data_IF_661380751858
#
_entry.id   IF_661380751858
#
_cell.length_a   1.000
_cell.length_b   1.000
_cell.length_c   1.000
_cell.angle_alpha   90.00
_cell.angle_beta   90.00
_cell.angle_gamma   90.00
#
_symmetry.space_group_name_H-M   'P 1'
#
loop_
_entity.id
_entity.type
_entity.pdbx_description
1 polymer ?
#
# COMPACT_ATOMS: atom_id res chain seq x y z
N UNK A 1 -17.81 -10.14 -22.12
CA UNK A 1 -16.31 -9.77 -21.25
C UNK A 1 -15.28 -8.24 -22.11
N UNK A 2 -15.93 -7.14 -21.66
CA UNK A 2 -14.99 -6.17 -22.41
C UNK A 2 -13.51 -6.51 -22.86
N UNK A 3 -13.04 -6.23 -24.08
CA UNK A 3 -12.30 -6.47 -25.00
C UNK A 3 -10.86 -5.99 -24.51
N UNK A 4 -10.98 -4.84 -23.22
CA UNK A 4 -10.34 -4.14 -22.90
C UNK A 4 -9.81 -3.99 -21.75
N UNK A 5 -9.84 -4.93 -20.79
CA UNK A 5 -9.31 -5.19 -19.39
C UNK A 5 -8.08 -5.80 -19.48
N UNK A 6 -6.71 -5.60 -18.83
CA UNK A 6 -5.67 -6.37 -18.49
C UNK A 6 -6.17 -7.44 -17.68
N UNK A 7 -5.29 -8.97 -18.52
CA UNK A 7 -5.13 -10.37 -17.78
C UNK A 7 -4.17 -10.44 -16.63
N UNK A 8 -5.16 -10.38 -15.44
CA UNK A 8 -4.28 -10.78 -13.74
C UNK A 8 -4.18 -11.63 -13.65
N UNK A 9 -3.31 -12.15 -12.46
CA UNK A 9 -3.28 -13.18 -11.26
C UNK A 9 -2.78 -12.17 -9.92
N UNK A 10 -3.21 -12.95 -8.60
CA UNK A 10 -3.37 -12.57 -7.78
C UNK A 10 -2.12 -14.08 -7.34
N UNK A 11 -0.77 -13.50 -6.65
CA UNK A 11 0.05 -14.57 -5.81
C UNK A 11 -0.08 -14.84 -4.51
N UNK A 12 -0.45 -15.79 -3.92
CA UNK A 12 -1.01 -15.92 -2.56
C UNK A 12 -2.35 -15.67 -2.39
N UNK A 13 -3.16 -15.76 -3.39
CA UNK A 13 -5.04 -15.71 -2.96
C UNK A 13 -5.57 -16.09 -1.94
N UNK A 14 -4.79 -17.30 -0.90
CA UNK A 14 -5.52 -17.22 0.36
C UNK A 14 -5.41 -16.88 1.75
N UNK A 15 -4.21 -15.63 1.46
CA UNK A 15 -3.80 -15.18 2.59
C UNK A 15 -4.52 -13.97 2.47
N UNK A 16 -4.55 -13.26 4.08
CA UNK A 16 -5.11 -12.18 4.21
C UNK A 16 -4.80 -10.42 3.46
N UNK A 17 -3.91 -10.75 2.34
CA UNK A 17 -3.49 -9.62 1.84
C UNK A 17 -4.17 -10.24 0.28
N UNK A 18 -4.09 -11.17 0.05
CA UNK A 18 -4.92 -12.13 -1.21
C UNK A 18 -6.41 -11.86 -1.15
N UNK A 19 -6.80 -12.20 -0.38
CA UNK A 19 -8.11 -11.79 -0.27
C UNK A 19 -8.44 -10.37 -0.32
N UNK A 20 -7.85 -9.40 0.17
CA UNK A 20 -8.22 -7.96 -0.18
C UNK A 20 -8.11 -8.07 -1.44
N UNK A 21 -7.23 -8.30 -2.39
CA UNK A 21 -6.70 -7.71 -3.52
C UNK A 21 -7.84 -8.76 -4.53
N UNK A 22 -8.46 -9.83 -4.09
CA UNK A 22 -9.67 -10.45 -4.79
C UNK A 22 -10.72 -10.08 -4.62
N UNK A 23 -11.30 -9.28 -3.11
CA UNK A 23 -12.00 -7.96 -3.50
C UNK A 23 -11.78 -7.34 -4.36
N UNK A 24 -10.89 -6.31 -4.38
CA UNK A 24 -10.41 -4.96 -5.05
C UNK A 24 -10.34 -5.32 -6.34
N UNK A 25 -10.74 -6.68 -7.17
CA UNK A 25 -10.07 -6.67 -8.34
C UNK A 25 -11.19 -6.93 -9.03
N UNK A 26 -12.74 -7.92 -8.39
CA UNK A 26 -13.63 -9.03 -8.59
C UNK A 26 -14.36 -7.73 -9.92
N UNK A 27 -14.64 -6.52 -9.45
CA UNK A 27 -15.41 -5.10 -10.38
C UNK A 27 -14.62 -4.56 -10.68
N UNK A 28 -13.36 -4.83 -10.87
CA UNK A 28 -12.09 -3.78 -11.50
C UNK A 28 -12.46 -3.22 -12.99
N UNK A 29 -12.48 -1.76 -13.54
CA UNK A 29 -12.74 -1.53 -14.52
C UNK A 29 -11.76 -1.80 -15.42
N UNK A 30 -10.26 -1.61 -15.03
CA UNK A 30 -8.83 -2.07 -16.00
C UNK A 30 -8.71 -3.30 -15.79
N UNK A 31 -8.87 -4.09 -14.97
CA UNK A 31 -7.93 -5.76 -14.71
C UNK A 31 -9.06 -6.30 -14.72
N UNK A 32 -8.97 -7.53 -15.52
CA UNK A 32 -9.56 -8.66 -15.39
C UNK A 32 -9.73 -9.19 -14.27
N UNK A 33 -11.10 -10.30 -14.11
CA UNK A 33 -10.99 -11.13 -12.91
C UNK A 33 -9.96 -12.38 -12.94
N UNK A 34 -9.08 -12.14 -11.66
CA UNK A 34 -7.52 -12.74 -11.83
C UNK A 34 -7.46 -14.13 -11.74
N UNK A 35 -6.60 -14.65 -11.92
CA UNK A 35 -6.47 -16.14 -11.95
C UNK A 35 -6.14 -16.11 -10.81
N UNK A 36 -6.17 -17.33 -9.43
CA UNK A 36 -5.72 -17.03 -8.09
C UNK A 36 -4.78 -18.04 -7.69
N UNK A 37 -3.96 -17.97 -7.52
CA UNK A 37 -2.32 -18.84 -7.19
C UNK A 37 -2.59 -18.96 -5.60
N UNK A 38 -2.13 -20.02 -5.46
CA UNK A 38 -2.11 -20.86 -3.87
C UNK A 38 -0.74 -21.51 -4.04
N UNK A 39 -0.25 -22.01 -2.69
CA UNK A 39 0.85 -22.62 -2.54
C UNK A 39 0.38 -24.31 -2.51
N UNK A 40 0.50 -25.48 -1.80
CA UNK A 40 0.60 -26.77 -2.04
C UNK A 40 -1.10 -26.72 -1.37
N UNK A 41 -1.06 -26.39 0.01
CA UNK A 41 -1.89 -26.47 1.52
C UNK A 41 -3.43 -26.16 0.77
N UNK A 42 -3.28 -25.47 0.00
CA UNK A 42 -5.04 -24.65 -0.40
C UNK A 42 -5.01 -24.90 -1.89
N UNK A 43 -3.97 -25.20 -3.14
CA UNK A 43 -4.03 -25.73 -4.20
C UNK A 43 -5.43 -26.56 -4.28
N UNK A 44 -6.13 -25.99 -5.72
CA UNK A 44 -7.49 -27.19 -6.27
C UNK A 44 -8.61 -26.84 -5.36
N UNK A 45 -8.44 -26.25 -3.89
CA UNK A 45 -10.08 -25.86 -3.54
C UNK A 45 -10.44 -24.42 -4.07
N UNK A 46 -11.70 -23.82 -3.45
CA UNK A 46 -12.12 -22.75 -4.30
C UNK A 46 -12.07 -21.82 -3.16
N UNK A 47 -12.18 -20.71 -3.85
CA UNK A 47 -12.05 -19.27 -2.78
C UNK A 47 -12.69 -19.15 -1.79
N UNK A 48 -13.94 -19.49 -1.87
CA UNK A 48 -15.12 -19.58 -0.55
C UNK A 48 -14.66 -20.43 0.29
N UNK A 49 -14.05 -21.53 0.50
CA UNK A 49 -13.57 -22.58 1.19
C UNK A 49 -12.44 -22.15 2.19
N UNK A 50 -11.56 -20.77 1.69
CA UNK A 50 -10.49 -20.43 2.04
C UNK A 50 -10.89 -19.32 2.88
N UNK A 51 -11.92 -18.76 2.63
CA UNK A 51 -11.90 -17.36 2.68
C UNK A 51 -12.47 -17.20 4.33
N UNK A 52 -11.68 -16.12 4.58
CA UNK A 52 -11.52 -15.87 6.20
C UNK A 52 -11.84 -13.84 6.87
N UNK A 53 -11.88 -13.28 5.76
CA UNK A 53 -12.43 -11.64 5.70
C UNK A 53 -14.14 -12.16 6.03
N UNK A 54 -14.54 -10.44 7.08
CA UNK A 54 -15.85 -10.52 7.67
C UNK A 54 -16.63 -10.46 6.59
N UNK A 55 -16.82 -9.70 5.14
CA UNK A 55 -17.33 -10.22 4.23
C UNK A 55 -17.68 -11.32 3.37
N UNK A 56 -18.37 -11.72 2.89
CA UNK A 56 -18.58 -12.63 2.27
C UNK A 56 -17.70 -12.40 1.18
N UNK A 57 -16.86 -13.46 0.25
CA UNK A 57 -16.28 -13.52 -1.27
C UNK A 57 -16.92 -12.59 -2.04
N UNK A 58 -16.54 -11.95 -3.22
CA UNK A 58 -16.68 -11.71 -4.01
C UNK A 58 -17.52 -12.65 -4.92
N UNK A 59 -18.61 -12.64 -5.29
CA UNK A 59 -19.94 -13.73 -5.99
C UNK A 59 -18.70 -14.52 -7.31
N UNK A 60 -18.29 -13.36 -8.13
CA UNK A 60 -17.99 -13.27 -9.06
C UNK A 60 -16.32 -14.60 -9.20
N UNK A 61 -15.80 -14.54 -7.74
CA UNK A 61 -14.77 -15.21 -7.58
C UNK A 61 -15.21 -16.80 -6.41
N UNK A 62 -15.91 -16.39 -5.91
CA UNK A 62 -16.74 -17.38 -4.42
C UNK A 62 -16.12 -18.86 -5.10
N UNK A 63 -16.37 -19.36 -6.12
CA UNK A 63 -16.32 -20.80 -7.01
C UNK A 63 -15.02 -20.81 -7.28
N UNK A 64 -14.22 -20.16 -7.75
CA UNK A 64 -12.89 -19.74 -8.52
C UNK A 64 -11.92 -20.53 -7.78
N UNK A 65 -11.28 -21.74 -8.48
CA UNK A 65 -10.57 -22.64 -7.96
C UNK A 65 -9.16 -22.37 -7.95
N UNK A 66 -8.42 -22.27 -6.89
CA UNK A 66 -7.44 -21.72 -6.16
C UNK A 66 -6.33 -22.87 -7.45
N UNK A 67 -5.43 -22.05 -8.49
CA UNK A 67 -4.18 -22.70 -8.80
C UNK A 67 -3.07 -22.94 -8.58
N UNK A 68 -2.35 -23.95 -9.10
CA UNK A 68 -0.77 -23.67 -8.83
C UNK A 68 -0.28 -23.48 -10.32
N UNK A 69 0.06 -22.53 -10.70
CA UNK A 69 1.32 -22.06 -11.76
C UNK A 69 2.23 -21.73 -11.70
N UNK A 70 3.30 -22.41 -12.54
CA UNK A 70 4.59 -21.53 -12.40
C UNK A 70 4.28 -19.90 -13.51
N UNK A 71 5.53 -19.89 -13.06
CA UNK A 71 5.57 -18.10 -13.94
C UNK A 71 5.41 -18.41 -15.26
N UNK A 72 6.07 -19.38 -16.17
CA UNK A 72 6.26 -19.59 -17.15
C UNK A 72 4.44 -19.89 -17.89
N UNK A 73 3.59 -21.27 -16.74
CA UNK A 73 2.51 -21.08 -16.93
C UNK A 73 2.01 -19.87 -17.20
N UNK A 74 1.94 -18.89 -16.43
CA UNK A 74 0.95 -17.52 -15.80
C UNK A 74 1.35 -17.20 -16.82
N UNK A 75 2.54 -16.56 -17.52
CA UNK A 75 3.25 -15.89 -19.17
C UNK A 75 2.13 -16.43 -20.40
N UNK A 76 2.36 -17.96 -20.44
CA UNK A 76 1.45 -18.57 -21.92
C UNK A 76 0.03 -18.48 -21.43
N UNK A 77 -1.06 -18.20 -20.39
CA UNK A 77 -1.68 -17.85 -19.94
C UNK A 77 -2.35 -16.69 -20.52
N UNK A 78 -0.99 -15.87 -20.86
CA UNK A 78 -1.48 -14.44 -20.87
C UNK A 78 -1.58 -13.20 -20.40
N UNK A 79 -1.68 -13.59 -19.20
CA UNK A 79 -0.91 -13.27 -18.00
C UNK A 79 -0.45 -12.08 -18.31
N UNK A 80 -0.31 -10.69 -17.49
CA UNK A 80 0.38 -9.20 -17.99
C UNK A 80 0.56 -8.79 -16.86
N UNK A 81 -0.25 -8.76 -15.37
CA UNK A 81 -0.05 -8.37 -14.27
C UNK A 81 -0.51 -8.77 -13.39
N UNK A 82 0.62 -9.05 -12.27
CA UNK A 82 0.41 -9.89 -11.23
C UNK A 82 0.29 -9.04 -9.87
N UNK A 83 -0.57 -9.15 -8.87
CA UNK A 83 -0.44 -8.51 -7.66
C UNK A 83 0.38 -9.68 -6.53
N UNK A 84 0.74 -9.35 -5.95
CA UNK A 84 1.60 -10.06 -4.96
C UNK A 84 1.37 -9.95 -3.74
N UNK A 85 0.65 -11.38 -3.15
CA UNK A 85 0.75 -11.35 -1.54
C UNK A 85 2.03 -12.43 -1.38
N UNK A 86 2.44 -13.06 -1.83
CA UNK A 86 3.71 -13.88 -1.34
C UNK A 86 4.29 -13.65 0.04
N UNK A 87 4.53 -14.36 1.17
CA UNK A 87 5.25 -13.88 2.43
C UNK A 87 7.29 -13.51 1.65
N UNK A 88 7.64 -12.57 2.26
CA UNK A 88 8.85 -12.17 1.98
C UNK A 88 10.00 -13.19 2.31
N UNK A 89 10.95 -13.04 1.63
CA UNK A 89 12.20 -14.31 1.60
C UNK A 89 11.53 -15.27 0.33
N UNK A 90 10.09 -15.48 0.23
CA UNK A 90 9.88 -16.62 -1.06
C UNK A 90 9.89 -15.93 -2.14
N UNK A 91 9.18 -14.49 -2.20
CA UNK A 91 8.47 -13.66 -3.22
C UNK A 91 9.56 -13.15 -4.55
N UNK A 92 10.91 -13.18 -3.98
CA UNK A 92 11.79 -12.37 -5.20
C UNK A 92 12.09 -12.90 -6.19
N UNK A 93 12.32 -14.59 -5.72
CA UNK A 93 13.11 -15.28 -7.40
C UNK A 93 11.86 -15.28 -8.14
N UNK A 94 10.55 -15.91 -7.68
CA UNK A 94 8.81 -16.01 -8.28
C UNK A 94 8.76 -14.86 -9.01
N UNK A 95 8.96 -13.46 -8.47
CA UNK A 95 8.73 -12.04 -9.09
C UNK A 95 9.68 -11.46 -10.25
N UNK A 96 10.87 -11.70 -10.21
CA UNK A 96 12.14 -11.61 -10.80
C UNK A 96 11.50 -12.72 -11.89
N UNK A 97 11.33 -13.55 -11.96
CA UNK A 97 10.96 -14.87 -13.28
C UNK A 97 9.92 -14.41 -13.90
N UNK A 98 8.69 -13.67 -13.06
CA UNK A 98 7.65 -13.32 -13.71
C UNK A 98 7.91 -11.93 -14.66
N UNK A 99 8.67 -11.00 -13.88
CA UNK A 99 8.94 -9.99 -14.87
C UNK A 99 10.25 -10.18 -15.99
N UNK A 100 10.45 -11.21 -16.42
CA UNK A 100 11.97 -11.53 -16.84
C UNK A 100 10.82 -12.22 -18.58
N UNK A 101 10.11 -12.93 -17.91
CA UNK A 101 8.61 -13.42 -18.91
C UNK A 101 7.97 -11.96 -19.41
N UNK A 102 8.02 -11.09 -19.13
CA UNK A 102 7.09 -9.80 -19.83
C UNK A 102 5.53 -9.48 -19.08
N UNK A 103 5.93 -10.61 -17.63
CA UNK A 103 4.30 -10.09 -16.42
C UNK A 103 4.87 -8.70 -15.93
N UNK A 104 4.15 -7.77 -15.65
CA UNK A 104 4.37 -6.72 -14.63
C UNK A 104 3.85 -7.60 -13.16
N UNK A 105 4.63 -6.86 -12.27
CA UNK A 105 4.58 -7.34 -10.66
C UNK A 105 4.20 -6.20 -9.55
N UNK A 106 3.28 -6.18 -9.08
CA UNK A 106 3.26 -5.33 -7.82
C UNK A 106 3.21 -6.05 -6.90
N UNK A 107 4.48 -5.49 -5.62
CA UNK A 107 4.42 -6.87 -4.81
C UNK A 107 3.99 -6.04 -3.54
N UNK A 108 3.49 -6.31 -2.58
CA UNK A 108 3.78 -6.29 -1.03
C UNK A 108 4.68 -6.90 -0.29
N UNK A 109 5.49 -7.74 -0.84
CA UNK A 109 7.37 -8.21 -0.02
C UNK A 109 7.77 -7.21 0.32
N UNK A 110 8.76 -7.63 1.23
CA UNK A 110 9.68 -6.82 1.44
C UNK A 110 11.39 -7.11 0.53
N UNK A 111 11.40 -7.85 -0.30
CA UNK A 111 12.32 -8.73 -1.26
C UNK A 111 12.66 -7.34 -1.84
N UNK A 112 12.24 -6.90 -2.32
CA UNK A 112 12.41 -5.63 -3.60
C UNK A 112 12.32 -4.04 -3.51
N UNK A 113 12.02 -3.99 -2.08
CA UNK A 113 11.76 -2.61 -1.47
C UNK A 113 12.46 -1.54 -2.10
N UNK A 114 14.34 -2.15 -1.31
CA UNK A 114 15.14 -1.19 -1.29
C UNK A 114 15.98 -1.69 -2.19
N UNK A 115 15.58 -2.21 -3.58
CA UNK A 115 16.31 -2.43 -4.61
C UNK A 115 16.53 -0.93 -5.54
N UNK A 116 17.77 -0.96 -5.96
CA UNK A 116 17.76 0.83 -6.53
C UNK A 116 16.85 1.02 -7.30
N UNK A 117 16.58 -0.03 -8.44
CA UNK A 117 16.07 -0.22 -9.81
C UNK A 117 14.75 -0.06 -9.77
N UNK A 118 14.19 -0.71 -8.38
CA UNK A 118 12.35 -0.36 -8.48
C UNK A 118 11.78 0.18 -7.63
N UNK A 119 10.50 0.50 -7.87
CA UNK A 119 10.04 1.65 -7.28
C UNK A 119 9.16 1.21 -5.71
N UNK A 120 9.55 1.78 -4.97
CA UNK A 120 8.59 1.99 -3.29
C UNK A 120 7.86 3.05 -3.76
N UNK A 121 6.63 2.82 -3.98
CA UNK A 121 5.59 3.94 -4.45
C UNK A 121 4.13 3.92 -3.31
N UNK A 122 4.00 5.07 -3.23
CA UNK A 122 3.17 5.93 -2.85
C UNK A 122 2.39 6.79 -3.74
N UNK A 123 1.47 6.54 -4.89
CA UNK A 123 1.25 7.49 -5.84
C UNK A 123 0.90 8.74 -5.60
N UNK A 124 0.27 8.78 -4.59
CA UNK A 124 0.42 10.75 -3.80
C UNK A 124 1.06 11.06 -3.32
N UNK A 125 2.48 10.52 -3.22
CA UNK A 125 3.80 10.78 -2.32
C UNK A 125 4.86 11.35 -3.31
N UNK A 126 4.66 10.25 -4.72
CA UNK A 126 6.40 9.78 -5.09
C UNK A 126 5.73 9.48 -6.40
N UNK A 127 4.76 9.44 -7.26
CA UNK A 127 4.38 9.65 -8.40
C UNK A 127 5.39 9.34 -9.27
N UNK A 128 6.54 10.01 -9.28
CA UNK A 128 7.36 10.51 -10.24
C UNK A 128 8.95 9.62 -10.07
N UNK A 129 8.60 8.84 -8.79
CA UNK A 129 9.86 7.36 -8.61
C UNK A 129 9.24 6.09 -9.41
N UNK A 130 8.23 6.26 -9.58
CA UNK A 130 7.43 5.09 -11.15
C UNK A 130 8.67 4.72 -12.13
N UNK A 131 9.63 6.48 -12.56
CA UNK A 131 10.39 6.07 -13.34
C UNK A 131 11.80 5.70 -13.40
N UNK A 132 11.86 5.24 -12.38
CA UNK A 132 13.07 4.27 -11.73
C UNK A 132 13.14 2.82 -12.31
N UNK A 133 12.20 2.42 -12.74
CA UNK A 133 11.67 1.37 -13.43
C UNK A 133 12.34 1.21 -14.85
N UNK A 134 12.43 2.80 -15.49
CA UNK A 134 13.30 2.97 -16.77
C UNK A 134 11.95 2.90 -17.73
N UNK A 135 12.26 3.41 -19.37
CA UNK A 135 11.31 2.62 -20.51
C UNK A 135 11.66 1.23 -20.60
N UNK A 136 10.98 0.56 -20.64
CA UNK A 136 10.89 -0.73 -20.97
C UNK A 136 11.95 -1.15 -21.96
N UNK A 137 13.14 -2.50 -21.18
CA UNK A 137 13.97 -2.94 -22.48
C UNK A 137 12.35 -3.93 -22.83
N UNK A 138 12.56 -3.87 -24.41
CA UNK A 138 11.65 -5.08 -25.26
C UNK A 138 11.31 -6.27 -24.68
N UNK A 139 10.10 -6.90 -24.67
CA UNK A 139 9.46 -7.76 -23.78
C UNK A 139 9.84 -7.77 -22.01
N UNK A 140 10.28 -6.96 -21.25
CA UNK A 140 10.14 -6.93 -19.93
C UNK A 140 9.04 -6.62 -19.54
N UNK A 141 8.77 -7.14 -17.93
CA UNK A 141 7.57 -6.73 -17.05
C UNK A 141 8.13 -5.78 -16.56
N UNK A 142 7.45 -5.00 -15.87
CA UNK A 142 7.83 -4.13 -14.90
C UNK A 142 7.61 -4.44 -12.99
N UNK A 143 8.18 -4.04 -12.65
CA UNK A 143 8.63 -4.27 -10.82
C UNK A 143 7.96 -3.54 -10.50
N UNK A 144 6.98 -2.91 -9.23
CA UNK A 144 6.79 -2.21 -8.41
C UNK A 144 6.58 -2.57 -6.79
N UNK A 145 7.06 -2.12 -6.02
CA UNK A 145 6.93 -2.30 -4.73
C UNK A 145 5.87 -1.49 -3.67
N UNK A 146 5.02 -2.04 -3.11
CA UNK A 146 4.22 -1.38 -1.78
C UNK A 146 5.34 -1.31 -0.52
N UNK A 147 4.78 -0.37 0.10
CA UNK A 147 5.68 -0.05 1.31
C UNK A 147 5.25 -0.96 2.31
N UNK A 148 5.93 -0.69 3.61
CA UNK A 148 5.19 -1.29 4.78
C UNK A 148 4.33 -0.66 5.13
N UNK A 149 3.50 -1.45 6.05
CA UNK A 149 1.75 -0.91 5.69
C UNK A 149 1.04 0.22 6.74
N UNK A 150 2.68 0.68 7.90
CA UNK A 150 2.36 1.86 8.61
C UNK A 150 3.13 2.67 7.80
N UNK A 151 4.70 2.52 6.95
CA UNK A 151 4.97 3.80 6.13
C UNK A 151 3.98 3.89 4.97
N UNK A 152 3.11 3.57 4.50
CA UNK A 152 2.00 4.05 3.30
C UNK A 152 1.47 5.11 3.81
N UNK A 153 0.76 4.57 5.57
CA UNK A 153 -0.22 5.97 6.07
C UNK A 153 0.88 6.88 6.56
N UNK A 154 1.98 6.78 7.13
CA UNK A 154 2.56 7.82 7.19
C UNK A 154 3.01 8.78 6.18
N UNK A 155 3.74 8.54 5.12
CA UNK A 155 4.30 9.37 4.31
C UNK A 155 3.29 9.96 3.81
N UNK A 156 2.06 9.32 3.78
CA UNK A 156 0.92 10.05 3.29
C UNK A 156 0.46 11.09 4.10
N UNK A 157 0.48 11.02 5.17
CA UNK A 157 0.33 12.27 6.11
C UNK A 157 1.05 13.39 6.21
N UNK A 158 2.10 13.38 6.05
CA UNK A 158 3.91 13.43 6.40
C UNK A 158 3.90 14.78 5.00
N UNK A 159 3.60 14.36 3.64
CA UNK A 159 4.15 14.48 2.50
C UNK A 159 3.76 16.45 2.15
N UNK A 160 2.32 16.38 2.87
CA UNK A 160 1.94 17.89 2.53
C UNK A 160 2.90 19.08 3.79
N UNK A 161 3.30 18.35 4.62
CA UNK A 161 3.77 18.80 6.18
C UNK A 161 5.28 19.22 6.32
N UNK A 162 5.90 18.05 4.94
CA UNK A 162 7.72 18.66 4.57
C UNK A 162 8.10 19.84 4.21
N UNK A 163 7.49 20.01 3.36
CA UNK A 163 8.15 21.29 2.85
C UNK A 163 7.66 22.57 3.65
N UNK A 164 6.46 22.44 4.31
CA UNK A 164 5.91 23.74 5.00
C UNK A 164 6.76 23.23 6.32
N UNK A 165 6.98 22.25 7.08
CA UNK A 165 7.56 22.52 8.46
C UNK A 165 9.23 21.98 8.60
N UNK A 166 9.74 21.83 6.97
CA UNK A 166 11.24 21.57 7.06
C UNK A 166 11.73 20.29 8.67
N UNK A 167 11.07 19.12 9.03
CA UNK A 167 11.18 18.37 9.86
C UNK A 167 13.11 18.34 10.03
N UNK A 168 13.14 18.61 11.53
CA UNK A 168 14.35 18.43 12.30
C UNK A 168 14.46 16.84 12.46
N UNK A 169 13.63 16.29 12.89
CA UNK A 169 13.58 15.15 13.34
C UNK A 169 11.88 14.51 13.18
N UNK A 170 11.41 13.51 12.99
CA UNK A 170 9.89 12.48 13.07
C UNK A 170 10.02 11.38 14.20
N UNK A 171 9.42 11.94 15.07
CA UNK A 171 9.16 10.43 15.99
C UNK A 171 7.87 10.03 15.97
N UNK A 172 7.76 8.90 15.94
CA UNK A 172 6.52 8.00 15.28
C UNK A 172 6.52 6.64 16.46
N UNK A 173 5.41 6.89 17.44
CA UNK A 173 5.20 5.44 17.64
C UNK A 173 3.33 4.87 17.14
N UNK A 174 3.54 3.47 16.85
CA UNK A 174 2.44 2.89 16.48
C UNK A 174 1.91 2.23 16.99
N UNK A 175 0.66 1.81 17.25
CA UNK A 175 -0.47 0.64 17.42
C UNK A 175 -0.99 -0.33 16.68
N UNK A 176 -0.17 -1.15 16.21
CA UNK A 176 -0.36 -2.21 14.89
C UNK A 176 -1.25 -3.01 15.19
N UNK A 177 -2.70 -2.88 14.51
CA UNK A 177 -3.56 -4.39 14.80
C UNK A 177 -2.85 -5.30 14.60
N UNK A 178 -3.68 -6.63 14.54
CA UNK A 178 -3.58 -7.83 14.56
C UNK A 178 -3.34 -8.40 13.37
N UNK A 179 -4.36 -7.86 12.61
CA UNK A 179 -4.18 -7.96 10.72
C UNK A 179 -3.12 -7.74 9.97
N UNK A 180 -2.23 -7.17 10.82
CA UNK A 180 -0.60 -7.11 10.38
C UNK A 180 0.13 -8.07 10.96
N UNK A 181 0.32 -9.06 11.31
CA UNK A 181 0.55 -9.96 11.05
C UNK A 181 0.09 -11.35 10.62
N UNK A 182 -0.77 -11.29 9.70
CA UNK A 182 -1.60 -12.33 8.72
C UNK A 182 -2.09 -13.18 8.98
N UNK A 183 -2.46 -13.86 8.48
CA UNK A 183 -3.05 -15.25 9.34
C UNK A 183 -2.24 -16.54 9.46
N UNK A 184 -2.65 -17.05 10.88
CA UNK A 184 -3.56 -17.17 11.50
C UNK A 184 -3.57 -15.93 12.72
N UNK A 185 -2.24 -14.72 12.61
CA UNK A 185 -2.28 -13.50 13.59
C UNK A 185 -1.42 -14.01 14.56
N UNK A 186 -1.44 -13.37 15.99
CA UNK A 186 -1.06 -13.14 16.98
C UNK A 186 -2.10 -14.56 17.90
N UNK A 187 -1.76 -15.46 18.60
CA UNK A 187 -2.01 -16.17 19.38
C UNK A 187 -2.91 -15.17 20.52
N UNK A 188 -4.90 -15.45 20.78
CA UNK A 188 -5.24 -14.55 21.77
C UNK A 188 -4.66 -14.02 23.20
N UNK A 189 -4.10 -14.87 23.65
CA UNK A 189 -3.57 -15.24 25.12
C UNK A 189 -2.23 -14.16 24.99
N UNK A 190 -1.36 -13.86 23.72
CA UNK A 190 -0.45 -13.34 23.59
C UNK A 190 -0.53 -11.90 23.81
N UNK A 191 -1.71 -11.52 23.43
CA UNK A 191 -2.27 -9.96 23.39
C UNK A 191 -3.84 -9.64 23.97
N UNK A 192 -4.42 -10.33 24.45
CA UNK A 192 -5.61 -10.16 25.50
C UNK A 192 -4.96 -9.54 26.69
N UNK A 193 -5.68 -8.32 27.20
CA UNK A 193 -4.64 -7.53 28.30
C UNK A 193 -3.53 -7.25 28.30
N UNK A 194 -3.10 -7.17 26.85
CA UNK A 194 -1.50 -6.76 26.70
C UNK A 194 -1.34 -5.85 25.30
N UNK A 195 0.12 -5.46 25.85
CA UNK A 195 0.48 -4.56 24.17
C UNK A 195 1.95 -5.28 24.81
N UNK A 196 2.28 -5.70 23.00
CA UNK A 196 3.72 -6.49 22.92
C UNK A 196 4.00 -5.36 22.30
N UNK A 197 5.89 -4.76 23.09
CA UNK A 197 6.74 -3.42 22.41
C UNK A 197 7.43 -4.21 21.54
N UNK A 198 7.10 -4.96 20.71
CA UNK A 198 7.84 -5.51 19.67
C UNK A 198 7.18 -5.97 18.46
N UNK A 199 7.60 -5.33 16.89
CA UNK A 199 7.53 -6.49 16.08
C UNK A 199 8.03 -6.60 15.05
N UNK A 200 9.27 -7.53 14.40
CA UNK A 200 10.41 -8.13 14.00
C UNK A 200 11.02 -6.90 12.81
N UNK A 201 11.96 -6.31 12.53
CA UNK A 201 12.10 -5.42 11.96
C UNK A 201 11.29 -4.14 11.35
N UNK A 202 10.29 -4.29 11.81
CA UNK A 202 8.80 -3.04 12.11
C UNK A 202 10.05 -1.86 12.23
N UNK A 203 10.53 -1.46 12.51
CA UNK A 203 10.81 -0.08 13.30
C UNK A 203 12.03 0.34 11.68
N UNK A 204 12.91 -0.57 11.92
CA UNK A 204 13.94 -0.28 10.81
C UNK A 204 12.86 -0.16 9.21
N UNK A 205 12.11 -1.09 8.80
CA UNK A 205 11.12 -0.86 7.51
C UNK A 205 10.74 0.77 7.98
N UNK A 206 9.71 1.09 8.69
CA UNK A 206 9.32 2.38 8.97
C UNK A 206 10.61 3.32 8.33
N UNK A 207 11.58 3.58 9.13
CA UNK A 207 12.25 4.28 9.00
C UNK A 207 12.77 4.27 7.58
N UNK A 208 13.80 3.66 6.93
CA UNK A 208 14.32 2.92 5.73
C UNK A 208 13.45 3.58 4.49
N UNK A 209 12.31 3.01 4.86
CA UNK A 209 11.12 2.81 3.41
C UNK A 209 10.62 4.32 3.52
N UNK A 210 9.92 5.36 4.52
CA UNK A 210 9.65 6.64 4.95
C UNK A 210 10.91 7.37 4.09
N UNK A 211 12.15 7.39 4.92
CA UNK A 211 13.08 7.94 4.10
C UNK A 211 13.56 7.80 2.64
N UNK A 212 13.04 6.49 1.81
CA UNK A 212 13.04 6.55 0.75
C UNK A 212 12.12 7.06 0.09
N UNK A 213 10.78 7.03 0.51
CA UNK A 213 9.53 7.63 -0.24
C UNK A 213 9.39 9.00 -0.38
N UNK A 214 9.81 10.03 0.89
CA UNK A 214 10.09 11.55 0.83
C UNK A 214 11.23 11.85 0.39
N UNK A 215 12.20 10.86 -0.39
CA UNK A 215 13.29 11.17 -0.59
C UNK A 215 13.00 11.92 -2.25
N UNK A 216 13.87 12.82 -2.57
CA UNK A 216 14.12 13.33 -3.95
C UNK A 216 14.54 11.94 -5.15
N UNK A 217 14.05 12.16 -6.01
CA UNK A 217 14.56 11.66 -7.60
C UNK A 217 15.13 12.46 -8.18
N UNK A 218 16.58 11.56 -8.42
CA UNK A 218 17.38 11.98 -9.41
C UNK A 218 17.80 11.52 -10.68
N UNK A 219 17.24 11.25 -11.31
CA UNK A 219 17.97 10.52 -12.48
C UNK A 219 17.00 8.92 -12.19
N UNK A 220 18.15 8.25 -12.24
CA UNK A 220 17.82 6.81 -11.75
C UNK A 220 17.80 6.33 -10.29
N UNK A 221 18.01 7.59 -9.20
CA UNK A 221 18.68 7.31 -7.78
C UNK A 221 17.70 8.08 -7.20
N UNK A 222 17.52 7.65 -6.16
CA UNK A 222 16.70 8.31 -5.01
C UNK A 222 18.02 8.87 -3.99
N UNK A 223 17.57 10.00 -3.17
CA UNK A 223 18.51 10.75 -2.29
C UNK A 223 17.36 11.18 -1.30
N UNK A 224 17.53 9.92 -0.20
CA UNK A 224 16.47 9.54 0.93
C UNK A 224 16.50 11.21 1.67
N UNK A 225 15.32 11.57 1.97
CA UNK A 225 14.99 12.28 2.88
C UNK A 225 16.41 12.28 4.11
N UNK A 226 16.48 13.60 4.32
CA UNK A 226 17.72 13.89 5.71
C UNK A 226 17.13 13.55 6.84
N UNK A 227 16.02 14.46 7.07
CA UNK A 227 15.88 14.25 8.90
C UNK A 227 16.07 13.02 9.08
N UNK A 228 16.18 12.33 10.59
CA UNK A 228 15.48 11.40 11.61
C UNK A 228 14.25 11.33 11.43
N UNK A 229 14.18 9.81 10.94
CA UNK A 229 12.76 9.37 11.75
C UNK A 229 13.00 8.28 12.33
N UNK A 230 12.14 8.22 13.61
CA UNK A 230 12.42 7.60 14.67
C UNK A 230 11.16 6.85 15.08
N UNK A 231 11.31 5.23 14.93
CA UNK A 231 9.96 4.62 15.23
C UNK A 231 10.24 3.62 16.29
N UNK A 232 8.89 3.65 16.78
CA UNK A 232 8.55 2.68 17.88
C UNK A 232 7.33 1.40 17.85
N UNK A 233 7.62 0.20 17.58
CA UNK A 233 6.75 -0.57 16.94
C UNK A 233 5.89 -1.14 17.92
N UNK A 234 4.21 -1.29 18.20
CA UNK A 234 3.57 -2.19 19.35
C UNK A 234 2.95 -2.75 18.53
N UNK A 235 2.07 -3.65 19.04
CA UNK A 235 1.19 -5.00 18.90
C UNK A 235 0.21 -4.61 19.25
N UNK A 236 -0.98 -4.35 19.36
CA UNK A 236 -2.37 -4.22 20.12
C UNK A 236 -3.45 -4.86 19.83
N UNK A 237 -4.45 -5.45 20.56
CA UNK A 237 -5.65 -5.82 20.38
C UNK A 237 -6.40 -5.16 19.64
N UNK A 238 -6.10 -4.23 18.22
CA UNK A 238 -7.03 -3.75 17.47
C UNK A 238 -7.35 -4.95 16.12
N UNK A 239 -8.19 -4.99 15.42
CA UNK A 239 -8.37 -5.96 14.52
C UNK A 239 -7.77 -5.49 13.40
N UNK A 240 -8.08 -4.47 12.85
CA UNK A 240 -7.22 -3.42 11.49
C UNK A 240 -7.13 -2.05 11.67
N UNK A 241 -6.24 -1.70 11.09
CA UNK A 241 -5.93 -0.04 11.32
C UNK A 241 -5.21 -0.10 12.13
N UNK A 242 -3.85 0.79 11.39
CA UNK A 242 -2.57 0.96 12.37
C UNK A 242 -2.83 2.57 12.87
N UNK A 243 -2.63 2.60 13.69
CA UNK A 243 -2.92 3.80 14.56
C UNK A 243 -1.21 4.24 15.32
N UNK A 244 -1.13 5.56 14.55
CA UNK A 244 0.44 6.56 14.90
C UNK A 244 0.33 7.69 15.55
N UNK A 245 0.88 7.83 16.60
CA UNK A 245 1.45 8.60 17.17
C UNK A 245 2.66 9.82 16.61
N UNK A 246 2.20 10.58 16.21
CA UNK A 246 3.54 11.31 15.38
C UNK A 246 3.58 13.37 15.83
N UNK A 247 5.08 13.25 16.29
CA UNK A 247 5.85 14.55 16.75
C UNK A 247 6.43 14.66 15.78
N UNK A 248 6.38 16.08 15.03
CA UNK A 248 7.58 16.62 14.61
C UNK A 248 8.12 17.48 14.85
N UNK A 249 9.54 17.42 14.76
CA UNK A 249 10.23 19.02 15.33
C UNK A 249 10.12 19.80 14.25
N UNK A 250 9.87 20.73 14.16
CA UNK A 250 10.11 21.53 12.48
C UNK A 250 11.27 22.72 12.89
N UNK A 251 11.53 22.96 11.71
CA UNK A 251 12.19 24.24 12.00
C UNK A 251 11.61 25.54 11.34
N UNK A 252 10.57 25.27 10.42
CA UNK A 252 9.66 26.26 10.70
C UNK A 252 8.33 26.32 11.18
N UNK A 253 7.63 28.13 11.56
CA UNK A 253 6.90 28.02 13.02
C UNK A 253 5.60 28.83 11.75
N UNK A 254 4.73 27.78 11.02
CA UNK A 254 3.88 28.15 10.18
C UNK A 254 2.52 28.31 11.28
N UNK A 255 1.45 29.02 11.05
CA UNK A 255 0.33 29.28 11.80
C UNK A 255 -0.65 27.64 11.62
N UNK A 256 -1.17 27.48 12.87
CA UNK A 256 -1.89 26.26 12.75
C UNK A 256 -2.91 26.16 11.51
N UNK A 257 -3.92 26.60 11.11
CA UNK A 257 -4.59 27.00 10.08
C UNK A 257 -3.70 26.29 8.50
N UNK A 258 -2.20 27.08 8.42
CA UNK A 258 -1.76 26.90 7.20
C UNK A 258 -1.21 25.47 7.12
N UNK A 259 -1.05 24.65 8.39
CA UNK A 259 -0.92 23.17 8.10
C UNK A 259 -1.97 22.22 8.04
N UNK A 260 -3.07 23.06 8.64
CA UNK A 260 -4.72 22.65 8.37
C UNK A 260 -4.97 22.50 6.82
N UNK A 261 -4.48 23.89 6.12
CA UNK A 261 -5.18 23.89 4.90
C UNK A 261 -4.25 23.32 4.49
N UNK A 262 -2.61 22.78 4.20
CA UNK A 262 -1.75 22.02 3.58
C UNK A 262 -2.11 20.54 3.62
N UNK A 263 -2.72 20.03 4.79
CA UNK A 263 -3.16 18.49 4.94
C UNK A 263 -4.49 18.71 4.43
N UNK A 264 -5.53 19.70 3.94
CA UNK A 264 -6.90 19.62 3.43
C UNK A 264 -7.07 19.92 2.09
N UNK A 265 -5.72 20.45 1.71
CA UNK A 265 -5.31 20.85 0.09
C UNK A 265 -4.64 19.64 -0.62
N UNK A 266 -4.35 18.78 0.45
CA UNK A 266 -3.31 17.70 -0.48
C UNK A 266 -3.84 16.64 -1.09
N UNK A 267 -4.24 17.15 -2.51
CA UNK A 267 -4.49 15.92 -3.77
C UNK A 267 -4.02 15.97 -4.73
N UNK A 268 -2.56 15.21 -5.02
CA UNK A 268 -1.94 15.59 -6.25
C UNK A 268 -2.89 14.35 -7.30
N UNK A 269 -3.33 13.57 -6.92
CA UNK A 269 -3.85 13.02 -8.05
C UNK A 269 -5.43 13.05 -8.23
N UNK A 270 -5.87 14.58 -8.12
CA UNK A 270 -7.54 14.60 -7.94
C UNK A 270 -7.75 15.44 -9.88
N UNK A 271 -6.52 15.07 -10.60
CA UNK A 271 -6.61 14.82 -12.19
C UNK A 271 -6.32 14.10 -12.87
N UNK A 272 -6.05 13.04 -11.92
CA UNK A 272 -5.78 11.75 -12.72
C UNK A 272 -7.43 10.59 -12.41
N UNK A 273 -7.48 10.32 -13.33
CA UNK A 273 -8.88 9.14 -13.63
C UNK A 273 -8.65 7.58 -12.68
N UNK A 274 -8.05 7.65 -11.62
CA UNK A 274 -7.34 6.25 -11.21
C UNK A 274 -8.73 5.57 -9.69
N UNK A 275 -8.80 5.03 -10.14
CA UNK A 275 -10.28 4.33 -9.86
C UNK A 275 -10.08 4.13 -8.36
N UNK A 276 -9.16 3.95 -8.14
CA UNK A 276 -8.59 3.34 -6.11
C UNK A 276 -8.20 4.40 -5.46
N UNK A 277 -8.00 5.65 -6.38
CA UNK A 277 -7.65 7.11 -5.90
C UNK A 277 -8.45 7.27 -4.75
N UNK A 278 -8.27 8.13 -3.48
CA UNK A 278 -8.89 8.64 -2.24
C UNK A 278 -9.13 9.97 -2.96
N UNK A 279 -10.21 10.90 -3.08
CA UNK A 279 -10.42 11.81 -3.39
C UNK A 279 -11.60 12.25 -1.70
N UNK A 280 -10.99 13.28 -0.73
CA UNK A 280 -9.68 13.66 -0.76
C UNK A 280 -8.53 12.62 0.23
N UNK A 281 -7.13 12.69 0.15
CA UNK A 281 -6.44 11.17 0.34
C UNK A 281 -5.84 11.26 1.99
N UNK A 282 -5.66 12.17 2.33
CA UNK A 282 -6.08 12.30 3.87
C UNK A 282 -7.42 13.48 4.26
N UNK A 283 -8.16 12.69 5.30
CA UNK A 283 -9.41 13.14 6.18
C UNK A 283 -8.82 13.63 7.15
N UNK A 284 -9.43 15.22 7.46
CA UNK A 284 -8.71 15.50 8.81
C UNK A 284 -10.14 15.32 9.79
N UNK A 285 -10.08 15.18 11.10
CA UNK A 285 -10.95 15.45 12.38
C UNK A 285 -10.66 15.92 13.21
N UNK A 286 -11.36 16.63 13.85
CA UNK A 286 -11.35 17.85 14.75
C UNK A 286 -11.83 17.25 16.27
N UNK A 287 -12.43 15.84 16.46
CA UNK A 287 -13.06 15.47 17.41
C UNK A 287 -11.86 15.34 18.39
N UNK A 288 -12.57 15.35 19.64
CA UNK A 288 -11.08 15.01 20.56
C UNK A 288 -10.61 13.78 20.77
N UNK A 289 -11.37 12.87 20.45
CA UNK A 289 -10.82 11.52 20.69
C UNK A 289 -11.22 11.30 19.35
N UNK A 290 -11.00 11.33 18.25
CA UNK A 290 -10.59 10.67 16.59
C UNK A 290 -8.63 11.52 15.97
N UNK A 291 -8.24 10.28 15.68
CA UNK A 291 -9.07 9.23 14.86
C UNK A 291 -9.07 8.03 15.72
N UNK A 292 -10.16 6.86 15.14
CA UNK A 292 -10.24 5.34 15.82
C UNK A 292 -10.36 5.05 15.05
N UNK A 293 -9.68 3.50 15.21
CA UNK A 293 -9.84 2.47 14.36
C UNK A 293 -11.04 1.89 13.37
N UNK A 294 -11.94 1.56 14.95
CA UNK A 294 -12.81 0.82 14.22
C UNK A 294 -14.30 2.11 13.90
N UNK A 295 -13.87 3.53 13.47
CA UNK A 295 -14.54 4.50 13.05
C UNK A 295 -14.02 4.94 11.76
N UNK A 296 -12.88 4.75 12.08
CA UNK A 296 -11.90 5.74 10.85
C UNK A 296 -11.25 5.05 9.61
N UNK A 297 -11.26 3.56 9.86
CA UNK A 297 -9.92 2.94 9.09
C UNK A 297 -10.58 2.22 7.60
N UNK A 298 -11.64 2.99 7.43
CA UNK A 298 -12.73 2.87 6.02
C UNK A 298 -12.95 4.66 5.12
N UNK A 299 -12.09 5.11 5.72
CA UNK A 299 -11.71 6.57 5.08
C UNK A 299 -11.41 6.33 3.65
N UNK A 300 -12.05 7.28 3.09
CA UNK A 300 -11.75 7.38 1.35
C UNK A 300 -12.85 7.43 0.65
N UNK A 301 -13.05 7.96 -0.39
CA UNK A 301 -14.24 7.97 -1.46
C UNK A 301 -13.99 8.20 -2.73
N UNK A 302 -13.96 7.89 -3.72
CA UNK A 302 -15.74 7.31 -4.11
C UNK A 302 -15.45 5.82 -3.59
N UNK A 303 -16.57 5.10 -3.79
CA UNK A 303 -16.89 3.97 -2.57
C UNK A 303 -15.59 2.75 -2.98
N UNK A 304 -14.89 2.80 -3.97
CA UNK A 304 -13.96 2.08 -4.60
C UNK A 304 -12.32 2.29 -3.68
N UNK A 305 -12.59 3.56 -3.55
CA UNK A 305 -11.12 3.97 -2.32
C UNK A 305 -11.63 3.95 -1.28
N UNK A 306 -12.50 2.97 -0.48
CA UNK A 306 -12.84 2.88 0.67
C UNK A 306 -11.33 2.16 1.47
N UNK A 307 -11.17 2.82 2.42
CA UNK A 307 -9.82 2.36 3.00
C UNK A 307 -8.40 2.90 2.56
N UNK A 308 -8.82 3.93 1.74
CA UNK A 308 -7.21 4.19 0.81
C UNK A 308 -6.76 5.64 1.57
N UNK A 309 -7.81 6.54 1.75
CA UNK A 309 -7.59 7.66 2.88
C UNK A 309 -6.92 7.75 3.87
N UNK A 310 -6.20 8.01 4.37
CA UNK A 310 -5.19 8.74 6.03
C UNK A 310 -6.11 9.51 6.77
N UNK A 311 -6.48 9.08 7.80
CA UNK A 311 -7.57 10.05 8.92
C UNK A 311 -6.46 10.56 9.87
N UNK A 312 -6.29 11.79 9.40
CA UNK A 312 -5.46 12.58 10.62
C UNK A 312 -6.67 13.31 11.67
N UNK A 313 -5.79 13.38 12.98
CA UNK A 313 -6.73 14.44 13.76
C UNK A 313 -5.74 13.92 15.25
N UNK A 314 -6.49 15.07 16.18
CA UNK A 314 -5.93 15.45 17.23
C UNK A 314 -4.80 16.81 17.36
N UNK A 315 -4.51 16.92 16.07
CA UNK A 315 -3.55 18.17 15.89
C UNK A 315 -3.21 19.28 17.11
N UNK A 316 -2.08 19.22 17.63
CA UNK A 316 -1.43 19.89 18.33
C UNK A 316 0.05 20.96 17.91
N UNK A 317 -0.28 21.92 17.69
CA UNK A 317 0.49 22.81 17.50
C UNK A 317 0.99 23.84 18.23
N UNK A 318 2.77 23.46 18.87
CA UNK A 318 3.40 24.40 19.90
C UNK A 318 4.63 24.56 19.25
N UNK A 319 4.58 25.37 18.87
CA UNK A 319 6.81 25.27 18.26
C UNK A 319 7.50 25.16 19.14
N UNK A 320 8.63 23.99 18.67
CA UNK A 320 8.35 23.73 17.28
C UNK A 320 8.01 22.34 17.22
N UNK A 321 6.63 21.79 18.05
CA UNK A 321 6.40 20.43 18.09
C UNK A 321 5.14 20.37 17.62
N UNK A 322 5.00 20.11 16.36
CA UNK A 322 3.47 19.40 15.87
C UNK A 322 3.58 17.99 15.69
N UNK A 323 2.26 17.86 16.72
CA UNK A 323 2.39 16.13 17.45
C UNK A 323 0.41 15.83 17.20
N UNK A 324 0.67 14.98 16.36
CA UNK A 324 -1.15 14.67 15.66
C UNK A 324 -0.93 12.76 15.67
N UNK A 325 -2.16 12.25 15.20
CA UNK A 325 -2.31 10.83 14.99
C UNK A 325 -2.80 10.95 13.90
N UNK A 326 -2.29 9.67 13.07
CA UNK A 326 -2.62 9.34 11.90
C UNK A 326 -3.00 7.82 11.78
N UNK A 327 -4.29 7.44 11.48
CA UNK A 327 -4.59 6.04 11.15
C UNK A 327 -4.81 5.87 9.43
N UNK A 328 -4.09 4.83 9.43
CA UNK A 328 -4.57 4.09 8.12
C UNK A 328 -4.86 2.51 8.14
N UNK A 329 -5.76 2.10 6.80
CA UNK A 329 -6.17 0.73 6.83
C UNK A 329 -5.38 -0.10 6.36
N UNK A 330 -4.65 -0.62 6.93
CA UNK A 330 -3.47 -1.60 7.01
C UNK A 330 -2.92 -2.25 6.20
N UNK A 331 -4.52 -3.23 5.40
CA UNK A 331 -4.45 -4.33 4.52
C UNK A 331 -4.93 -3.24 2.73
N UNK A 332 -5.53 -2.35 3.20
CA UNK A 332 -5.98 -1.85 2.01
C UNK A 332 -4.73 -0.74 1.87
N UNK A 333 -5.12 0.38 2.17
CA UNK A 333 -3.84 1.69 2.08
C UNK A 333 -2.44 1.16 2.20
N UNK A 334 -2.16 0.22 3.24
CA UNK A 334 -0.77 -0.27 3.89
C UNK A 334 -0.31 -1.63 2.73
N UNK A 335 -1.59 -1.79 1.95
CA UNK A 335 -1.25 -3.37 0.92
C UNK A 335 -1.89 -3.43 0.25
N UNK A 336 -3.30 -4.47 -0.26
CA UNK A 336 -4.02 -4.45 -1.52
C UNK A 336 -4.01 -3.51 -2.31
N UNK A 337 -4.65 -2.43 -1.72
CA UNK A 337 -5.10 -1.33 -2.49
C UNK A 337 -4.39 -0.05 -2.92
N UNK A 338 -3.55 -0.49 -1.82
CA UNK A 338 -2.23 0.67 -2.19
C UNK A 338 -1.50 0.11 -3.61
N UNK A 339 -1.45 -1.68 -3.83
CA UNK A 339 -0.68 -1.99 -4.90
C UNK A 339 -1.56 -1.98 -5.85
N UNK A 340 -2.92 -1.88 -6.09
CA UNK A 340 -3.58 -1.98 -7.59
C UNK A 340 -3.84 -0.13 -7.47
N UNK A 341 -3.94 0.79 -6.40
CA UNK A 341 -3.35 2.05 -6.74
C UNK A 341 -1.68 2.35 -7.72
N UNK A 342 -1.05 1.70 -7.09
CA UNK A 342 0.29 1.57 -8.33
C UNK A 342 -0.09 1.02 -9.45
N UNK A 343 -0.80 -0.20 -9.58
CA UNK A 343 -0.88 -0.96 -11.01
C UNK A 343 -1.43 0.60 -12.13
N UNK A 344 -2.87 0.73 -11.55
CA UNK A 344 -3.50 1.77 -12.27
C UNK A 344 -2.68 3.21 -12.53
N UNK A 345 -1.65 3.57 -11.95
CA UNK A 345 -0.65 4.73 -12.22
C UNK A 345 0.14 4.20 -13.01
N UNK A 346 0.77 3.25 -13.20
CA UNK A 346 1.50 2.24 -14.12
C UNK A 346 1.14 2.12 -15.54
N UNK A 347 -0.85 1.92 -15.77
CA UNK A 347 -1.49 2.02 -16.65
C UNK A 347 -1.37 3.18 -17.19
N UNK A 348 -2.00 4.20 -16.25
CA UNK A 348 -1.96 5.95 -16.92
C UNK A 348 -0.70 6.58 -17.53
N UNK A 349 0.46 6.21 -16.69
CA UNK A 349 1.79 6.29 -17.20
C UNK A 349 2.15 6.05 -18.48
N UNK A 350 1.31 4.69 -19.01
CA UNK A 350 1.37 3.97 -20.57
C UNK A 350 3.15 2.86 -20.29
N UNK A 351 2.94 2.66 -18.78
CA UNK A 351 4.46 1.59 -18.43
C UNK A 351 3.70 -0.06 -18.80
N UNK A 352 2.28 0.11 -18.34
CA UNK A 352 1.79 -1.60 -18.91
C UNK A 352 1.06 -1.28 -19.76
N UNK A 353 1.15 -2.05 -20.84
CA UNK A 353 1.09 -1.79 -22.41
C UNK A 353 -0.67 -2.40 -22.27
N UNK A 354 -1.87 -1.77 -22.27
CA UNK A 354 -3.44 -1.97 -22.52
C UNK A 354 -3.06 -1.78 -23.84
N UNK A 355 -4.28 -2.11 -24.23
CA UNK A 355 -4.82 -1.74 -25.19
C UNK A 355 -5.88 -0.86 -25.71
N UNK A 356 -5.04 0.03 -25.14
CA UNK A 356 -5.64 1.79 -25.26
C UNK A 356 -4.87 2.02 -26.47
N UNK A 357 -5.66 2.35 -27.55
CA UNK A 357 -5.47 2.66 -29.09
C UNK A 357 -4.75 4.15 -28.60
N UNK A 358 -3.99 4.78 -28.83
CA UNK A 358 -3.31 6.05 -29.46
C UNK A 358 -4.30 7.28 -28.94
N UNK A 359 -4.27 7.71 -27.72
CA UNK A 359 -4.00 9.55 -27.96
C UNK A 359 -2.44 9.57 -27.83
N UNK A 360 -1.96 10.03 -29.47
CA UNK A 360 -0.98 11.13 -29.75
C UNK A 360 -1.39 12.25 -29.70
#
# INVERSE_FOLDING_TARGET
MSEDRIPTAILGAPGYIGQHFARLLADHPSFDLPILLAGERSGGRRLEEVWQLADAPPAELAHARLERRTAAGLARAGVRVTFSALPSGTAGPIETELVRRGVSVFSNAADHRMDAAVPLLVPEVNADHLRLAGRRASGRGLLVTNPNCSAAGLVLALSPLVPLLRPRAIHVSTYQSLSGAGYPGVPSLAITDNVVPFIASEEEKIERESARILGTRSGRRIAPARFPLVAHCARVATREGHLEAVTVEAEQSPALGEIEDALRGFDPLAWRNLPTAPHPPIELRHESDRPQPLRDRWAGRPARARGMAVTVGRLRWAPPYLRMFVLSHNAVRGGAGGSVLNAELALDEGMIPGERGGRR
#
